data_IF_819148402621
#
_entry.id   IF_819148402621
#
_cell.length_a   1.000
_cell.length_b   1.000
_cell.length_c   1.000
_cell.angle_alpha   90.00
_cell.angle_beta   90.00
_cell.angle_gamma   90.00
#
_symmetry.space_group_name_H-M   'P 1'
#
loop_
_entity.id
_entity.type
_entity.pdbx_description
1 polymer ?
#
# COMPACT_ATOMS: atom_id res chain seq x y z
N UNK A 1 53.47 -11.85 74.93
CA UNK A 1 52.23 -11.57 74.08
C UNK A 1 52.99 -11.16 72.77
N UNK A 2 53.51 -12.02 71.73
CA UNK A 2 54.40 -10.99 70.25
C UNK A 2 52.59 -12.32 69.83
N UNK A 3 52.23 -10.86 68.74
CA UNK A 3 51.06 -11.48 68.17
C UNK A 3 52.05 -11.31 66.44
N UNK A 4 51.80 -12.58 66.01
CA UNK A 4 52.23 -12.73 64.52
C UNK A 4 51.97 -12.05 63.23
N UNK A 5 52.40 -11.17 62.60
CA UNK A 5 51.43 -10.40 61.75
C UNK A 5 51.95 -10.69 59.91
N UNK A 6 52.33 -11.80 60.08
CA UNK A 6 52.93 -12.55 58.90
C UNK A 6 51.60 -13.36 58.25
N UNK A 7 50.26 -13.49 58.14
CA UNK A 7 49.42 -14.08 57.41
C UNK A 7 48.73 -13.42 56.48
N UNK A 8 48.73 -12.04 56.77
CA UNK A 8 47.55 -11.12 56.13
C UNK A 8 48.43 -10.56 54.63
N UNK A 9 49.67 -10.75 54.29
CA UNK A 9 50.40 -10.24 52.76
C UNK A 9 49.57 -11.13 51.76
N UNK A 10 49.86 -12.32 51.58
CA UNK A 10 49.50 -13.90 50.93
C UNK A 10 48.06 -13.56 50.47
N UNK A 11 46.98 -12.92 51.24
CA UNK A 11 45.62 -13.22 50.72
C UNK A 11 45.32 -12.45 49.87
N UNK A 12 45.89 -11.68 49.59
CA UNK A 12 45.64 -9.76 49.13
C UNK A 12 46.74 -10.27 48.06
N UNK A 13 47.39 -10.72 48.08
CA UNK A 13 48.54 -10.63 46.75
C UNK A 13 47.74 -12.10 45.77
N UNK A 14 47.16 -12.80 46.31
CA UNK A 14 46.42 -13.89 45.37
C UNK A 14 45.15 -13.27 44.50
N UNK A 15 44.24 -12.35 45.82
CA UNK A 15 43.20 -11.53 45.01
C UNK A 15 43.77 -10.59 44.03
N UNK A 16 44.44 -9.88 44.84
CA UNK A 16 45.22 -8.96 43.06
C UNK A 16 45.73 -9.58 42.08
N UNK A 17 46.62 -11.02 42.06
CA UNK A 17 46.53 -11.30 41.05
C UNK A 17 45.71 -12.57 40.46
N UNK A 18 44.38 -12.68 41.41
CA UNK A 18 43.37 -13.41 40.47
C UNK A 18 42.63 -11.94 39.98
N UNK A 19 42.70 -10.32 40.36
CA UNK A 19 42.31 -9.56 39.21
C UNK A 19 43.15 -9.04 38.50
N UNK A 20 44.48 -8.98 38.10
CA UNK A 20 45.45 -8.69 37.44
C UNK A 20 44.99 -9.75 36.65
N UNK A 21 45.22 -11.01 36.88
CA UNK A 21 45.17 -12.31 35.84
C UNK A 21 43.78 -12.06 35.01
N UNK A 22 42.75 -11.36 35.84
CA UNK A 22 41.66 -11.40 34.88
C UNK A 22 41.47 -9.95 33.74
N UNK A 23 42.78 -8.88 33.61
CA UNK A 23 42.67 -7.58 33.03
C UNK A 23 44.16 -8.25 31.89
N UNK A 24 44.85 -9.07 31.38
CA UNK A 24 45.25 -9.37 30.20
C UNK A 24 44.21 -10.10 29.66
N UNK A 25 43.29 -9.40 29.18
CA UNK A 25 42.35 -9.30 28.20
C UNK A 25 43.04 -9.09 26.57
N UNK A 26 43.25 -10.63 26.00
CA UNK A 26 44.27 -10.34 24.99
C UNK A 26 43.11 -9.12 24.01
N UNK A 27 44.23 -8.48 23.43
CA UNK A 27 43.94 -7.00 23.06
C UNK A 27 42.94 -7.50 21.28
N UNK A 28 41.84 -7.73 21.82
CA UNK A 28 41.11 -8.63 20.43
C UNK A 28 40.88 -6.85 19.23
N UNK A 29 41.70 -7.45 18.44
CA UNK A 29 41.49 -6.89 16.65
C UNK A 29 40.40 -6.16 16.14
N UNK A 30 39.22 -6.83 16.71
CA UNK A 30 37.88 -6.53 16.84
C UNK A 30 37.61 -7.37 14.93
N UNK A 31 36.35 -7.74 14.97
CA UNK A 31 35.89 -8.14 13.88
C UNK A 31 35.06 -6.96 13.15
N UNK A 32 35.81 -6.51 11.88
CA UNK A 32 34.45 -6.30 11.06
C UNK A 32 33.70 -6.49 10.09
N UNK A 33 32.42 -6.33 10.75
CA UNK A 33 31.54 -6.15 9.69
C UNK A 33 31.16 -6.42 8.11
N UNK A 34 30.60 -7.16 6.94
CA UNK A 34 31.06 -6.48 5.96
C UNK A 34 29.22 -6.23 5.92
N UNK A 35 29.78 -4.94 5.51
CA UNK A 35 28.74 -3.88 5.35
C UNK A 35 28.33 -3.36 4.23
N UNK A 36 26.97 -3.26 3.29
CA UNK A 36 26.90 -2.89 2.00
C UNK A 36 26.95 -2.14 1.57
N UNK A 37 27.60 -1.34 0.91
CA UNK A 37 27.56 -0.15 0.33
C UNK A 37 26.39 0.71 0.46
N UNK A 38 26.81 1.90 1.07
CA UNK A 38 25.59 2.74 1.51
C UNK A 38 24.41 2.51 2.71
N UNK A 39 24.62 1.28 3.37
CA UNK A 39 24.42 1.12 4.46
C UNK A 39 25.24 1.63 5.88
N UNK A 40 24.27 1.98 6.99
CA UNK A 40 24.15 1.95 7.97
C UNK A 40 24.97 0.81 8.72
N UNK A 41 25.50 0.88 9.43
CA UNK A 41 25.78 -0.67 10.37
C UNK A 41 24.92 -0.35 11.50
N UNK A 42 24.40 0.59 11.81
CA UNK A 42 22.89 1.00 12.60
C UNK A 42 21.84 0.32 12.05
N UNK A 43 21.78 0.12 11.45
CA UNK A 43 20.36 0.39 9.75
C UNK A 43 20.25 -1.58 9.74
N UNK A 44 21.83 -2.31 9.09
CA UNK A 44 21.64 -3.61 9.03
C UNK A 44 21.89 -4.98 10.44
N UNK A 45 22.30 -4.43 11.62
CA UNK A 45 22.63 -4.80 12.38
C UNK A 45 21.19 -5.54 13.20
N UNK A 46 21.37 -6.40 14.04
CA UNK A 46 19.48 -7.18 14.84
C UNK A 46 20.52 -7.30 15.46
N UNK A 47 20.34 -5.41 16.69
CA UNK A 47 20.49 -5.29 18.01
C UNK A 47 19.57 -6.29 18.98
N UNK A 48 18.50 -6.29 18.53
CA UNK A 48 17.17 -7.19 19.59
C UNK A 48 17.58 -8.74 19.42
N UNK A 49 18.62 -9.26 18.61
CA UNK A 49 19.34 -10.51 19.00
C UNK A 49 20.23 -10.69 20.63
N UNK A 50 20.84 -9.37 20.80
CA UNK A 50 21.29 -9.49 22.44
C UNK A 50 20.31 -9.40 23.36
N UNK A 51 19.42 -9.12 23.26
CA UNK A 51 18.01 -9.39 24.22
C UNK A 51 17.52 -10.76 24.58
N UNK A 52 17.70 -11.55 23.16
CA UNK A 52 16.86 -12.80 23.08
C UNK A 52 18.05 -14.06 23.11
N UNK A 53 19.35 -13.77 22.70
CA UNK A 53 20.81 -14.84 22.93
C UNK A 53 21.34 -14.06 23.70
N UNK A 54 22.41 -15.15 24.59
CA UNK A 54 23.38 -14.95 24.79
C UNK A 54 24.71 -14.90 23.90
N UNK A 55 25.05 -13.55 23.47
CA UNK A 55 25.89 -13.61 22.77
C UNK A 55 27.09 -13.32 23.22
N UNK A 56 28.56 -13.57 22.37
CA UNK A 56 30.25 -13.78 23.36
C UNK A 56 30.56 -12.49 22.93
N UNK A 57 29.76 -11.44 22.17
CA UNK A 57 30.06 -10.34 21.77
C UNK A 57 29.38 -9.15 22.13
N UNK A 58 30.42 -7.82 22.49
CA UNK A 58 28.93 -6.73 22.29
C UNK A 58 29.17 -5.90 21.05
N UNK A 59 28.00 -5.18 20.73
CA UNK A 59 27.99 -4.34 19.53
C UNK A 59 28.54 -3.27 20.08
N UNK A 60 30.04 -2.43 19.44
CA UNK A 60 30.49 -1.54 19.78
C UNK A 60 30.83 -0.74 18.53
N UNK A 61 30.11 0.63 18.30
CA UNK A 61 30.49 1.53 16.93
C UNK A 61 31.53 2.18 17.47
N UNK A 62 32.90 1.77 17.63
CA UNK A 62 33.85 2.21 17.18
C UNK A 62 34.93 2.23 16.47
N UNK A 63 34.53 3.06 15.25
CA UNK A 63 35.60 2.07 13.84
C UNK A 63 34.88 0.91 13.27
N UNK A 64 33.46 0.93 13.51
CA UNK A 64 32.66 -0.58 12.52
C UNK A 64 33.11 -1.71 13.14
N UNK A 65 34.20 -2.34 13.96
CA UNK A 65 34.50 -3.25 14.98
C UNK A 65 34.00 -3.88 15.84
N UNK A 66 32.99 -5.14 15.45
CA UNK A 66 32.79 -5.64 17.02
C UNK A 66 33.68 -6.06 17.87
N UNK A 67 34.01 -6.45 19.17
CA UNK A 67 34.80 -6.65 19.90
C UNK A 67 34.81 -8.10 20.28
N UNK A 68 35.63 -9.10 20.21
CA UNK A 68 35.73 -10.16 20.59
C UNK A 68 36.85 -11.30 19.71
N UNK A 69 37.84 -11.84 20.57
CA UNK A 69 38.67 -13.29 19.56
C UNK A 69 37.54 -14.28 19.13
N UNK A 70 38.12 -15.15 17.92
CA UNK A 70 37.26 -16.01 17.59
C UNK A 70 36.15 -16.25 16.55
N UNK A 71 35.84 -14.75 16.67
CA UNK A 71 34.17 -14.45 15.99
C UNK A 71 33.94 -14.87 14.80
N UNK A 72 34.93 -14.91 13.74
CA UNK A 72 34.65 -15.80 12.50
C UNK A 72 34.72 -16.98 12.35
N UNK A 73 34.49 -17.62 13.19
CA UNK A 73 34.27 -19.75 13.48
C UNK A 73 32.39 -19.59 14.41
N UNK A 74 32.38 -18.19 14.63
CA UNK A 74 30.91 -18.46 15.34
C UNK A 74 29.84 -18.07 14.62
N UNK A 75 29.33 -19.69 14.50
CA UNK A 75 27.55 -19.74 13.65
C UNK A 75 26.55 -18.59 13.76
N UNK A 76 26.34 -18.37 14.69
CA UNK A 76 25.66 -17.11 14.87
C UNK A 76 25.70 -15.62 14.42
N UNK A 77 27.28 -15.52 13.91
CA UNK A 77 27.61 -14.36 13.57
C UNK A 77 27.41 -14.74 11.93
N UNK A 78 27.91 -16.08 11.59
CA UNK A 78 27.70 -16.46 10.67
C UNK A 78 26.55 -16.04 9.67
N UNK A 79 25.38 -16.66 10.55
CA UNK A 79 24.04 -16.51 10.10
C UNK A 79 23.59 -14.80 9.98
N UNK A 80 24.51 -14.26 10.51
CA UNK A 80 23.82 -12.74 11.17
C UNK A 80 24.55 -12.11 9.38
N UNK A 81 25.43 -12.55 9.36
CA UNK A 81 26.54 -11.78 8.09
C UNK A 81 25.73 -12.22 6.60
N UNK A 82 25.56 -14.11 6.57
CA UNK A 82 24.33 -14.17 5.49
C UNK A 82 23.29 -13.42 5.36
N UNK A 83 22.65 -12.78 6.72
CA UNK A 83 21.14 -12.43 6.62
C UNK A 83 21.65 -11.04 6.14
N UNK A 84 22.38 -9.83 6.43
CA UNK A 84 22.89 -8.77 5.57
C UNK A 84 22.76 -8.73 4.71
N UNK A 85 23.16 -9.78 4.07
CA UNK A 85 23.85 -9.85 2.57
C UNK A 85 22.80 -10.47 2.02
N UNK A 86 21.99 -11.40 2.25
CA UNK A 86 20.96 -11.64 1.29
C UNK A 86 19.46 -11.16 1.50
N UNK A 87 19.45 -10.24 3.00
CA UNK A 87 18.72 -9.48 3.63
C UNK A 87 17.61 -10.86 4.71
N UNK A 88 16.60 -10.16 5.03
CA UNK A 88 15.55 -10.74 5.94
C UNK A 88 14.41 -10.93 5.76
N UNK A 89 14.05 -12.33 5.31
CA UNK A 89 12.78 -12.50 4.88
C UNK A 89 10.90 -11.68 5.53
N UNK A 90 10.34 -11.60 5.31
CA UNK A 90 8.99 -10.73 6.63
C UNK A 90 8.88 -11.49 7.35
N UNK A 91 8.29 -12.56 7.13
CA UNK A 91 7.93 -13.78 8.21
C UNK A 91 9.26 -13.91 9.93
N UNK A 92 10.29 -13.87 9.20
CA UNK A 92 11.26 -13.95 10.20
C UNK A 92 10.84 -13.28 11.50
N UNK A 93 11.16 -14.00 12.80
CA UNK A 93 11.43 -13.08 13.93
C UNK A 93 11.97 -11.71 13.89
N UNK A 94 11.18 -10.79 14.56
CA UNK A 94 11.83 -9.95 15.09
C UNK A 94 13.17 -9.44 15.26
N UNK A 95 12.99 -10.26 15.72
CA UNK A 95 14.46 -10.09 16.45
C UNK A 95 15.86 -9.87 15.54
N UNK A 96 16.04 -11.08 13.91
CA UNK A 96 16.45 -10.62 13.25
C UNK A 96 16.45 -9.87 12.28
N UNK A 97 15.83 -8.94 12.44
CA UNK A 97 15.70 -7.64 11.76
C UNK A 97 16.40 -6.26 12.27
N UNK A 98 17.28 -5.90 11.45
CA UNK A 98 18.08 -4.60 11.35
C UNK A 98 16.78 -3.32 11.24
N UNK A 99 16.90 -2.70 12.17
CA UNK A 99 16.47 -1.06 12.44
C UNK A 99 15.96 -0.95 10.78
N UNK A 100 16.48 -0.76 9.78
CA UNK A 100 16.24 -0.51 8.45
C UNK A 100 15.21 -1.69 7.79
N UNK A 101 15.27 -2.69 8.03
CA UNK A 101 14.61 -3.45 7.86
C UNK A 101 13.54 -3.61 8.19
N UNK A 102 13.12 -3.16 9.82
CA UNK A 102 12.00 -3.16 10.18
C UNK A 102 10.97 -1.81 9.54
N UNK A 103 11.58 -0.60 9.95
CA UNK A 103 11.19 0.72 9.10
C UNK A 103 10.88 0.23 7.87
N UNK A 104 11.21 -0.22 6.97
CA UNK A 104 10.41 -0.83 5.65
C UNK A 104 9.79 -1.70 5.52
N UNK A 105 9.40 -2.83 6.62
CA UNK A 105 8.68 -3.62 6.69
C UNK A 105 7.18 -2.94 7.30
N UNK A 106 7.43 -1.85 8.26
CA UNK A 106 6.57 -0.96 8.68
C UNK A 106 5.60 0.01 7.66
N UNK A 107 6.72 0.33 7.02
CA UNK A 107 6.17 1.63 5.57
C UNK A 107 5.27 0.46 4.75
N UNK A 108 6.01 -0.45 4.22
CA UNK A 108 5.04 -1.51 3.74
C UNK A 108 3.65 -1.89 4.32
N UNK A 109 3.77 -2.15 6.19
CA UNK A 109 2.53 -2.55 5.98
C UNK A 109 1.40 -1.45 6.57
N UNK A 110 1.91 0.03 6.89
CA UNK A 110 1.21 1.11 6.39
C UNK A 110 0.69 1.47 4.96
N UNK A 111 1.16 1.05 3.96
CA UNK A 111 0.52 0.91 2.43
C UNK A 111 -0.51 0.17 2.36
N UNK A 112 -0.57 -1.11 3.06
CA UNK A 112 -1.33 -2.20 3.08
C UNK A 112 -2.71 -1.48 3.97
N UNK A 113 -2.69 -0.69 4.90
CA UNK A 113 -3.60 -0.16 5.47
C UNK A 113 -4.28 0.73 5.25
N UNK A 114 -3.29 1.45 4.20
CA UNK A 114 -4.18 2.50 3.93
C UNK A 114 -5.25 2.10 2.45
N UNK A 115 -4.31 1.13 1.50
CA UNK A 115 -5.30 0.34 0.67
C UNK A 115 -6.82 -0.20 1.27
N UNK A 116 -6.88 -0.91 2.35
CA UNK A 116 -7.66 -1.55 2.96
C UNK A 116 -8.28 -0.21 3.48
N UNK A 117 -8.39 0.62 3.96
CA UNK A 117 -9.24 2.12 4.03
C UNK A 117 -9.98 2.26 3.08
N UNK A 118 -9.30 2.92 1.55
CA UNK A 118 -9.53 3.52 0.83
C UNK A 118 -10.56 2.11 0.31
N UNK A 119 -10.30 1.17 0.18
CA UNK A 119 -11.27 0.21 -0.52
C UNK A 119 -12.73 -0.28 0.40
N UNK A 120 -12.40 0.33 1.77
CA UNK A 120 -13.33 0.29 2.59
C UNK A 120 -14.29 1.40 2.57
N UNK A 121 -14.13 2.34 2.51
CA UNK A 121 -14.51 3.93 2.11
C UNK A 121 -15.13 3.52 0.88
N UNK A 122 -14.66 2.92 -0.10
CA UNK A 122 -15.70 3.09 -1.31
C UNK A 122 -16.22 2.30 -1.39
N UNK A 123 -16.28 0.68 -1.24
CA UNK A 123 -17.60 0.25 -1.08
C UNK A 123 -18.72 0.70 0.28
N UNK A 124 -18.62 1.33 1.43
CA UNK A 124 -19.48 2.21 1.83
C UNK A 124 -19.88 3.22 1.35
N UNK A 125 -19.01 3.89 0.00
CA UNK A 125 -19.91 4.55 -0.34
C UNK A 125 -20.90 4.07 -1.85
N UNK A 126 -20.17 2.72 -2.16
CA UNK A 126 -20.86 2.45 -3.36
C UNK A 126 -22.28 1.38 -2.87
N UNK A 127 -22.48 1.44 -0.74
CA UNK A 127 -23.61 1.02 -0.33
C UNK A 127 -24.34 1.76 0.00
N UNK A 128 -24.18 3.08 0.16
CA UNK A 128 -24.66 4.45 0.24
C UNK A 128 -25.59 4.95 -0.91
N UNK A 129 -25.05 4.66 -1.92
CA UNK A 129 -25.82 4.81 -3.82
C UNK A 129 -26.55 3.56 -4.11
N UNK A 130 -26.42 2.84 -3.61
CA UNK A 130 -27.75 1.45 -3.32
C UNK A 130 -28.48 2.15 -2.77
N UNK A 131 -28.42 2.02 -1.56
CA UNK A 131 -29.45 3.01 -0.12
C UNK A 131 -30.67 4.15 -0.77
N UNK A 132 -29.98 5.16 -1.48
CA UNK A 132 -30.25 5.89 -1.54
C UNK A 132 -31.36 5.89 -3.18
N UNK A 133 -31.18 4.77 -3.73
CA UNK A 133 -31.84 4.27 -4.77
C UNK A 133 -33.23 3.61 -4.44
N UNK A 134 -32.95 2.71 -3.23
CA UNK A 134 -34.03 2.20 -2.90
C UNK A 134 -35.03 3.13 -1.97
N UNK A 135 -34.47 4.00 -1.43
CA UNK A 135 -35.47 4.92 -0.75
C UNK A 135 -36.26 5.90 -1.76
N UNK A 136 -36.00 5.96 -2.98
CA UNK A 136 -36.40 6.73 -3.89
C UNK A 136 -37.59 5.84 -4.72
N UNK A 137 -37.18 4.51 -4.74
CA UNK A 137 -37.82 3.79 -5.26
C UNK A 137 -39.00 3.11 -4.14
N UNK A 138 -38.96 3.45 -2.55
CA UNK A 138 -40.31 3.09 -1.84
C UNK A 138 -41.20 4.71 -2.05
N UNK A 139 -40.21 5.87 -2.19
CA UNK A 139 -40.83 6.68 -2.54
C UNK A 139 -42.00 6.81 -3.38
N UNK A 140 -41.65 6.34 -4.69
CA UNK A 140 -42.16 6.40 -5.75
C UNK A 140 -43.22 5.84 -5.70
N UNK A 141 -43.22 4.35 -4.82
CA UNK A 141 -44.15 3.90 -4.85
C UNK A 141 -44.96 3.78 -4.03
N UNK A 142 -45.27 4.32 -2.76
CA UNK A 142 -45.96 5.03 -1.87
C UNK A 142 -46.72 5.73 -2.65
N UNK A 143 -46.46 6.91 -3.20
CA UNK A 143 -47.27 7.87 -4.30
C UNK A 143 -48.02 6.99 -4.73
N UNK A 144 -47.60 6.42 -5.51
CA UNK A 144 -48.44 5.33 -6.02
C UNK A 144 -49.62 4.44 -5.57
N UNK A 145 -49.55 4.30 -4.12
CA UNK A 145 -50.64 3.75 -3.54
C UNK A 145 -51.45 4.78 -3.58
N UNK A 146 -51.16 5.58 -2.70
CA UNK A 146 -51.79 6.88 -2.09
C UNK A 146 -52.75 7.69 -3.36
N UNK A 147 -52.29 7.30 -4.66
CA UNK A 147 -53.12 7.92 -6.06
C UNK A 147 -54.20 6.57 -6.05
N UNK A 148 -53.86 5.50 -5.62
CA UNK A 148 -55.43 4.51 -5.61
C UNK A 148 -56.23 4.76 -5.01
N UNK A 149 -56.13 5.20 -3.67
CA UNK A 149 -57.46 5.31 -2.47
C UNK A 149 -57.98 6.43 -2.43
N UNK A 150 -57.88 7.73 -3.92
CA UNK A 150 -58.37 8.71 -4.04
C UNK A 150 -59.27 8.26 -5.03
N UNK A 151 -61.15 8.62 -4.56
CA UNK A 151 -62.06 8.53 -5.51
C UNK A 151 -62.06 9.47 -6.50
N UNK A 152 -61.91 8.83 -8.05
CA UNK A 152 -61.79 9.51 -8.62
C UNK A 152 -62.93 11.01 -9.20
N UNK A 153 -63.05 11.91 -8.56
CA UNK A 153 -63.48 13.15 -8.66
C UNK A 153 -62.61 13.69 -10.17
N UNK A 154 -63.22 13.23 -11.32
CA UNK A 154 -62.48 14.45 -12.62
C UNK A 154 -63.05 15.38 -12.68
N UNK A 155 -61.95 16.40 -12.27
CA UNK A 155 -62.10 17.62 -12.92
C UNK A 155 -60.96 18.20 -13.95
N UNK A 156 -61.75 18.28 -15.12
CA UNK A 156 -61.02 18.22 -16.13
C UNK A 156 -59.89 19.56 -16.28
N UNK A 157 -58.76 19.60 -17.34
CA UNK A 157 -58.05 20.28 -17.46
C UNK A 157 -56.38 20.65 -17.07
N UNK A 158 -55.88 20.42 -18.11
CA UNK A 158 -54.42 20.76 -18.32
C UNK A 158 -52.97 20.16 -17.85
N UNK A 159 -52.77 19.52 -19.28
CA UNK A 159 -51.36 18.95 -19.69
C UNK A 159 -50.04 19.59 -19.37
N UNK A 160 -49.66 19.60 -18.35
CA UNK A 160 -47.73 19.62 -18.40
C UNK A 160 -47.07 18.51 -18.50
N UNK A 161 -47.12 18.52 -19.77
CA UNK A 161 -46.12 17.15 -20.26
C UNK A 161 -44.59 17.06 -19.87
N UNK A 162 -44.36 16.33 -18.68
CA UNK A 162 -42.83 16.16 -18.10
C UNK A 162 -41.77 15.77 -19.90
N UNK A 163 -40.90 16.64 -19.69
CA UNK A 163 -39.56 16.56 -20.26
C UNK A 163 -39.15 14.93 -19.83
N UNK A 164 -39.33 14.43 -21.54
CA UNK A 164 -38.76 12.73 -21.06
C UNK A 164 -37.37 13.36 -21.09
N UNK A 165 -36.48 12.06 -20.08
CA UNK A 165 -35.17 11.99 -19.91
C UNK A 165 -34.25 11.96 -21.44
N UNK A 166 -33.70 13.35 -21.75
CA UNK A 166 -32.79 13.26 -23.19
C UNK A 166 -31.47 12.08 -23.30
N UNK A 167 -32.39 11.07 -24.10
CA UNK A 167 -31.17 10.05 -24.49
C UNK A 167 -29.72 10.70 -25.12
N UNK A 168 -29.03 10.26 -24.97
CA UNK A 168 -27.66 10.86 -25.32
C UNK A 168 -27.58 10.61 -27.00
N UNK A 169 -27.67 11.54 -28.26
CA UNK A 169 -27.62 11.03 -29.14
C UNK A 169 -26.57 9.96 -29.64
N UNK A 170 -26.58 9.19 -30.80
CA UNK A 170 -25.64 8.36 -31.52
C UNK A 170 -24.69 9.46 -31.60
N UNK A 171 -23.30 8.93 -31.20
CA UNK A 171 -22.13 9.52 -31.58
C UNK A 171 -20.91 8.56 -32.25
N UNK A 172 -20.23 8.98 -33.25
CA UNK A 172 -19.50 8.32 -33.85
C UNK A 172 -18.19 7.88 -33.02
N UNK A 173 -17.46 7.28 -33.40
CA UNK A 173 -16.33 6.80 -32.49
C UNK A 173 -15.32 7.18 -32.52
N UNK A 174 -14.58 7.95 -33.65
CA UNK A 174 -14.00 9.20 -33.44
C UNK A 174 -13.90 10.26 -32.58
N UNK A 175 -15.19 10.89 -33.07
CA UNK A 175 -15.85 11.96 -32.21
C UNK A 175 -15.39 11.26 -30.67
N UNK A 176 -15.95 9.98 -29.99
CA UNK A 176 -15.94 9.71 -28.76
C UNK A 176 -13.94 9.37 -28.49
N UNK A 177 -13.28 8.76 -28.88
CA UNK A 177 -11.89 8.75 -28.95
C UNK A 177 -11.15 10.27 -28.97
N UNK A 178 -11.74 11.23 -29.64
CA UNK A 178 -11.08 12.70 -29.52
C UNK A 178 -12.01 13.40 -28.01
N UNK A 179 -13.12 13.23 -27.56
CA UNK A 179 -13.68 13.50 -26.51
C UNK A 179 -12.97 12.84 -25.07
N UNK A 180 -12.44 11.53 -25.47
CA UNK A 180 -11.85 10.93 -24.38
C UNK A 180 -10.21 11.50 -23.97
N UNK A 181 -9.75 11.97 -25.04
CA UNK A 181 -8.22 12.72 -24.86
C UNK A 181 -8.39 13.78 -24.59
N UNK A 182 -9.39 14.34 -25.14
CA UNK A 182 -10.24 15.97 -24.46
C UNK A 182 -9.82 16.20 -23.11
N UNK A 183 -10.67 14.70 -21.80
CA UNK A 183 -10.74 14.37 -20.81
C UNK A 183 -9.20 13.78 -20.06
N UNK A 184 -8.06 13.87 -20.95
CA UNK A 184 -7.13 13.42 -20.16
C UNK A 184 -6.20 12.22 -20.68
N UNK A 185 -7.83 11.59 -21.19
CA UNK A 185 -6.96 9.80 -21.58
C UNK A 185 -6.02 9.93 -22.57
N UNK A 186 -4.85 8.87 -22.42
CA UNK A 186 -4.17 8.50 -23.78
C UNK A 186 -4.67 7.48 -24.32
N UNK A 187 -4.84 7.66 -25.86
CA UNK A 187 -5.50 6.34 -26.53
C UNK A 187 -4.32 5.85 -27.43
N UNK A 188 -4.43 4.73 -26.88
CA UNK A 188 -3.70 3.76 -27.57
C UNK A 188 -3.48 3.02 -28.82
N UNK A 189 -3.22 3.06 -30.11
CA UNK A 189 -4.03 2.68 -31.29
C UNK A 189 -3.26 1.63 -31.66
N UNK A 190 -2.54 1.06 -31.17
CA UNK A 190 -1.55 -0.75 -31.57
C UNK A 190 -2.58 -1.78 -30.84
N UNK A 191 -3.40 -1.29 -29.92
CA UNK A 191 -4.06 -2.36 -29.53
C UNK A 191 -5.29 -2.66 -30.74
N UNK A 192 -4.61 -3.98 -31.52
CA UNK A 192 -4.61 -4.88 -32.65
C UNK A 192 -6.43 -5.25 -32.24
N UNK A 193 -7.61 -5.01 -33.29
CA UNK A 193 -8.60 -5.88 -33.18
C UNK A 193 -9.65 -4.50 -32.99
N UNK A 194 -10.87 -4.97 -32.56
CA UNK A 194 -11.81 -4.17 -32.21
C UNK A 194 -11.90 -3.44 -30.41
N UNK A 195 -10.93 -3.98 -30.16
CA UNK A 195 -10.93 -3.12 -28.40
C UNK A 195 -9.63 -2.47 -28.40
N UNK A 196 -9.97 -1.32 -27.72
CA UNK A 196 -9.11 -0.02 -27.93
C UNK A 196 -8.79 0.05 -26.52
N UNK A 197 -7.60 0.59 -25.75
CA UNK A 197 -7.14 0.88 -24.52
C UNK A 197 -6.96 2.33 -24.54
N UNK A 198 -7.75 2.89 -23.85
CA UNK A 198 -7.52 3.86 -22.95
C UNK A 198 -6.61 4.21 -21.69
N UNK A 199 -5.63 4.77 -21.18
CA UNK A 199 -5.08 4.90 -20.24
C UNK A 199 -5.66 6.33 -19.49
N UNK A 200 -5.59 6.47 -18.24
CA UNK A 200 -5.89 7.74 -17.64
C UNK A 200 -5.29 8.76 -17.47
N UNK A 201 -5.37 10.02 -16.88
CA UNK A 201 -4.25 11.14 -16.70
C UNK A 201 -3.58 10.54 -15.67
N UNK A 202 -4.02 10.29 -14.91
CA UNK A 202 -3.77 9.51 -13.38
C UNK A 202 -3.01 8.01 -13.68
N UNK A 203 -1.26 8.09 -13.29
CA UNK A 203 -0.53 6.76 -13.55
C UNK A 203 -1.17 5.80 -12.58
N UNK A 204 -1.51 5.79 -10.99
CA UNK A 204 -2.39 5.30 -10.54
C UNK A 204 -3.94 4.77 -10.84
N UNK A 205 -4.44 4.96 -11.96
CA UNK A 205 -5.35 5.10 -11.99
C UNK A 205 -5.68 3.02 -13.15
N UNK A 206 -6.72 2.67 -13.15
CA UNK A 206 -6.58 1.75 -13.97
C UNK A 206 -6.84 2.08 -15.38
N UNK A 207 -6.50 1.60 -16.71
CA UNK A 207 -6.72 1.91 -18.05
C UNK A 207 -7.92 1.08 -18.09
N UNK A 208 -9.14 1.73 -19.18
CA UNK A 208 -9.86 0.85 -19.57
C UNK A 208 -10.30 0.66 -21.08
N UNK A 209 -10.79 -0.70 -21.74
CA UNK A 209 -10.79 -0.88 -22.42
C UNK A 209 -12.01 -0.95 -23.17
N UNK A 210 -12.72 -0.37 -24.55
CA UNK A 210 -14.08 0.00 -25.15
C UNK A 210 -13.64 -1.19 -26.46
N UNK A 211 -14.71 -1.42 -26.66
CA UNK A 211 -14.71 -1.79 -27.90
C UNK A 211 -15.54 -1.29 -28.88
N UNK A 212 -14.42 -1.10 -29.89
CA UNK A 212 -15.01 -0.03 -31.28
C UNK A 212 -16.21 -0.63 -32.27
N UNK A 213 -17.40 -0.57 -32.13
CA UNK A 213 -18.77 -1.07 -32.80
C UNK A 213 -18.30 -1.35 -34.34
N UNK A 214 -18.79 -2.47 -35.03
CA UNK A 214 -18.45 -2.70 -36.31
C UNK A 214 -19.90 -3.77 -36.64
N UNK A 215 -20.04 -3.49 -38.30
CA UNK A 215 -19.46 -2.54 -38.78
C UNK A 215 -19.90 -1.30 -39.25
N UNK A 216 -20.53 -0.54 -38.48
CA UNK A 216 -20.96 1.17 -38.42
C UNK A 216 -20.66 1.12 -37.16
N UNK A 217 -18.87 1.90 -37.09
CA UNK A 217 -18.57 2.61 -36.15
C UNK A 217 -18.96 3.65 -35.61
N UNK A 218 -20.53 3.77 -35.14
CA UNK A 218 -21.38 4.63 -34.07
C UNK A 218 -21.41 3.81 -32.95
N UNK A 219 -21.10 4.36 -31.82
CA UNK A 219 -21.56 4.12 -30.46
C UNK A 219 -23.57 4.64 -30.41
N UNK A 220 -24.24 3.87 -30.18
CA UNK A 220 -25.15 3.32 -30.14
C UNK A 220 -25.71 4.62 -28.72
N UNK A 221 -26.90 5.17 -28.18
CA UNK A 221 -27.31 6.05 -27.18
C UNK A 221 -27.12 4.99 -25.99
N UNK A 222 -27.96 3.67 -25.88
CA UNK A 222 -27.34 2.91 -25.02
C UNK A 222 -25.84 2.09 -24.88
N UNK A 223 -25.45 2.34 -25.34
CA UNK A 223 -23.68 1.78 -25.41
C UNK A 223 -22.90 2.81 -24.83
N UNK A 224 -23.31 4.15 -25.31
CA UNK A 224 -22.85 5.35 -24.21
C UNK A 224 -22.94 5.95 -22.67
N UNK A 225 -24.78 5.45 -22.59
CA UNK A 225 -24.90 5.20 -21.00
C UNK A 225 -23.98 3.96 -20.42
N UNK A 226 -23.60 3.13 -21.05
CA UNK A 226 -23.01 1.92 -20.78
C UNK A 226 -21.98 2.39 -20.10
N UNK A 227 -20.92 2.64 -21.54
CA UNK A 227 -19.72 3.31 -20.93
C UNK A 227 -19.17 4.76 -19.83
N UNK A 228 -20.17 5.24 -20.08
CA UNK A 228 -20.36 6.63 -18.77
C UNK A 228 -20.53 6.10 -17.48
N UNK A 229 -21.32 5.09 -17.44
CA UNK A 229 -21.50 4.56 -15.60
C UNK A 229 -20.62 3.72 -15.45
N UNK A 230 -19.69 2.97 -16.66
CA UNK A 230 -18.30 2.68 -16.82
C UNK A 230 -16.80 3.47 -15.83
N UNK A 231 -17.19 5.02 -16.82
CA UNK A 231 -15.90 5.74 -16.33
C UNK A 231 -16.67 6.16 -15.24
N UNK A 232 -17.91 6.67 -14.71
CA UNK A 232 -18.04 6.72 -13.25
C UNK A 232 -17.95 5.87 -12.40
N UNK A 233 -17.65 4.52 -12.70
CA UNK A 233 -17.57 3.76 -11.58
C UNK A 233 -16.14 3.16 -11.64
N UNK A 234 -15.15 3.60 -12.45
CA UNK A 234 -13.95 3.73 -12.60
C UNK A 234 -13.03 4.64 -11.61
N UNK A 235 -13.65 5.78 -12.18
CA UNK A 235 -12.51 6.87 -11.55
C UNK A 235 -13.19 8.18 -10.79
N UNK A 236 -14.75 7.70 -10.53
CA UNK A 236 -14.87 8.08 -9.59
C UNK A 236 -16.27 10.15 -9.95
N UNK A 237 -14.69 10.46 -10.73
CA UNK A 237 -14.78 12.54 -11.05
C UNK A 237 -15.42 12.76 -12.44
N UNK A 238 -15.88 11.39 -12.96
CA UNK A 238 -16.56 11.58 -14.35
C UNK A 238 -18.11 12.04 -14.30
N UNK A 239 -18.56 13.41 -14.80
CA UNK A 239 -19.68 13.75 -14.90
C UNK A 239 -20.75 13.01 -15.99
N UNK A 240 -21.69 13.11 -15.38
CA UNK A 240 -22.66 12.39 -16.26
C UNK A 240 -23.11 13.69 -17.55
N UNK A 241 -23.02 14.75 -17.39
CA UNK A 241 -23.13 15.79 -18.26
C UNK A 241 -22.60 15.93 -19.56
N UNK A 242 -21.36 15.14 -19.21
CA UNK A 242 -19.70 15.84 -20.13
C UNK A 242 -20.26 14.80 -21.71
N UNK A 243 -20.76 13.72 -21.08
CA UNK A 243 -21.15 12.74 -22.72
C UNK A 243 -22.53 13.50 -23.75
N UNK A 244 -22.91 14.21 -22.60
CA UNK A 244 -24.16 14.50 -23.57
C UNK A 244 -24.25 15.83 -23.92
N UNK A 245 -23.51 16.44 -23.25
CA UNK A 245 -23.11 18.03 -24.12
C UNK A 245 -22.18 17.99 -25.17
N UNK A 246 -22.55 17.39 -26.05
CA UNK A 246 -21.37 17.15 -27.51
C UNK A 246 -20.71 18.55 -27.93
N UNK A 247 -19.64 18.57 -27.98
CA UNK A 247 -19.12 19.89 -28.10
C UNK A 247 -19.68 19.89 -29.80
N UNK A 248 -20.32 21.10 -29.51
CA UNK A 248 -20.31 22.18 -31.37
C UNK A 248 -19.23 22.09 -32.44
#
# INVERSE_FOLDING_TARGET
>A
MKYDLTHSESELDKQISAFVRRKTKEICNGYRLPIPHGYSPHLVYPFALHETQNLPWDYSFRQGFISCAKLEENKALQDIIQRIEDGVHETSPFEYHGIGSLMNLAKHKQAQIDAYQLQGSNQAQQLLRQATIIDDYKRLLSKATDSMHQPSVRTGDEAGKQPAPMQPAPMKWDTFVKFMREKGFQYDPSTAGSSVRFNPPDPCDSPITIHKPHPDPTLGPIKLVQIEKRLKRYYGWWNEEDLIRQPR
#
